data_IF_660492390526
#
_entry.id   IF_660492390526
#
_cell.length_a   1.000
_cell.length_b   1.000
_cell.length_c   1.000
_cell.angle_alpha   90.00
_cell.angle_beta   90.00
_cell.angle_gamma   90.00
#
_symmetry.space_group_name_H-M   'P 1'
#
loop_
_entity.id
_entity.type
_entity.pdbx_description
1 polymer ?
#
# COMPACT_ATOMS: atom_id res chain seq x y z
N UNK A 1 60.79 -31.70 -1.65
CA UNK A 1 60.01 -31.20 -2.11
C UNK A 1 59.18 -30.49 -0.84
N UNK A 2 59.26 -28.75 -1.27
CA UNK A 2 58.88 -28.24 -0.13
C UNK A 2 57.31 -28.23 -0.60
N UNK A 3 55.90 -28.89 -0.36
CA UNK A 3 54.79 -28.48 -0.78
C UNK A 3 54.43 -27.57 0.26
N UNK A 4 54.02 -26.33 -0.03
CA UNK A 4 53.46 -24.98 -0.14
C UNK A 4 51.59 -25.52 0.48
N UNK A 5 51.29 -24.96 1.22
CA UNK A 5 49.26 -25.29 1.55
C UNK A 5 48.91 -23.57 2.07
N UNK A 6 48.40 -23.45 1.48
CA UNK A 6 47.71 -22.48 1.10
C UNK A 6 46.26 -22.65 1.67
N UNK A 7 45.88 -21.99 3.08
CA UNK A 7 43.97 -22.65 3.71
C UNK A 7 43.67 -21.49 3.31
N UNK A 8 42.47 -21.41 2.32
CA UNK A 8 41.08 -20.34 2.11
C UNK A 8 40.30 -20.86 2.96
N UNK A 9 40.10 -19.94 3.83
CA UNK A 9 38.91 -19.85 4.82
C UNK A 9 37.59 -19.22 4.32
N UNK A 10 36.46 -19.95 3.24
CA UNK A 10 35.48 -19.71 3.03
C UNK A 10 34.70 -18.95 4.23
N UNK A 11 34.12 -17.72 4.84
CA UNK A 11 33.33 -17.22 5.30
C UNK A 11 31.94 -17.60 4.82
N UNK A 12 30.71 -18.02 5.81
CA UNK A 12 29.63 -18.02 5.43
C UNK A 12 29.04 -16.82 4.97
N UNK A 13 27.77 -16.79 4.82
CA UNK A 13 27.29 -15.20 4.40
C UNK A 13 26.65 -15.00 5.62
N UNK A 14 26.82 -14.06 6.43
CA UNK A 14 26.08 -13.62 7.80
C UNK A 14 24.60 -13.04 7.23
N UNK A 15 24.24 -13.22 8.16
CA UNK A 15 22.41 -12.18 8.58
C UNK A 15 22.72 -10.71 8.38
N UNK A 16 22.40 -9.86 7.46
CA UNK A 16 22.54 -8.32 7.47
C UNK A 16 20.98 -7.81 7.32
N UNK A 17 20.24 -7.80 7.01
CA UNK A 17 18.87 -6.93 6.70
C UNK A 17 17.65 -8.15 6.19
N UNK A 18 16.56 -7.34 6.85
CA UNK A 18 15.65 -7.31 6.07
C UNK A 18 14.87 -6.64 5.64
N UNK A 19 14.27 -6.67 3.69
CA UNK A 19 13.48 -5.65 3.48
C UNK A 19 12.05 -5.97 3.11
N UNK A 20 11.08 -4.93 3.82
CA UNK A 20 9.45 -5.60 3.18
C UNK A 20 9.99 -4.66 1.47
N UNK A 21 9.25 -5.86 0.86
CA UNK A 21 9.27 -6.08 -1.07
C UNK A 21 8.25 -4.87 -1.14
N UNK A 22 6.27 -5.55 -0.90
CA UNK A 22 5.25 -5.82 -1.05
C UNK A 22 4.30 -5.88 -0.41
N UNK A 23 2.89 -5.57 -0.62
CA UNK A 23 1.64 -6.03 -0.07
C UNK A 23 1.06 -6.33 -1.12
N UNK A 24 0.33 -6.80 -1.32
CA UNK A 24 -0.36 -7.20 -2.57
C UNK A 24 -1.97 -8.08 -1.74
N UNK A 25 -3.09 -7.35 -2.04
CA UNK A 25 -3.37 -5.23 -1.99
C UNK A 25 -2.74 -4.92 -0.89
N UNK A 26 -2.55 -3.52 -0.98
CA UNK A 26 -1.93 -3.00 0.01
C UNK A 26 -3.26 -2.57 1.01
N UNK A 27 -4.47 -2.44 0.47
CA UNK A 27 -5.94 -2.18 1.11
C UNK A 27 -6.67 -3.63 1.09
N UNK A 28 -7.19 -3.99 2.07
CA UNK A 28 -8.45 -5.20 1.85
C UNK A 28 -9.52 -4.84 2.89
N UNK A 29 -10.51 -5.29 2.56
CA UNK A 29 -11.87 -5.44 3.31
C UNK A 29 -12.07 -6.34 4.50
N UNK A 30 -13.18 -5.53 5.10
CA UNK A 30 -13.59 -6.58 6.78
C UNK A 30 -14.13 -8.39 6.29
N UNK A 31 -14.01 -8.65 6.98
CA UNK A 31 -14.00 -10.37 6.33
C UNK A 31 -15.52 -10.48 6.50
N UNK A 32 -15.75 -11.07 5.03
CA UNK A 32 -17.28 -11.54 4.85
C UNK A 32 -17.63 -10.06 4.05
N UNK A 33 -16.79 -9.37 3.32
CA UNK A 33 -17.39 -8.13 2.59
C UNK A 33 -16.37 -8.39 1.38
N UNK A 34 -15.63 -9.18 1.17
CA UNK A 34 -15.18 -9.33 -0.08
C UNK A 34 -16.25 -9.66 -1.57
N UNK A 35 -15.71 -9.80 -2.54
CA UNK A 35 -16.13 -10.06 -3.67
C UNK A 35 -16.30 -8.85 -4.88
N UNK A 36 -16.52 -9.19 -5.93
CA UNK A 36 -16.59 -8.14 -7.01
C UNK A 36 -15.01 -7.44 -7.37
N UNK A 37 -13.97 -7.99 -7.14
CA UNK A 37 -12.59 -7.09 -7.06
C UNK A 37 -12.09 -6.78 -5.52
N UNK A 38 -12.96 -6.90 -4.73
CA UNK A 38 -12.44 -6.90 -3.13
C UNK A 38 -12.34 -8.14 -2.59
N UNK A 39 -10.62 -7.75 -1.88
CA UNK A 39 -10.20 -8.82 -0.99
C UNK A 39 -10.38 -8.68 -0.06
N UNK A 40 -10.21 -9.90 0.74
CA UNK A 40 -10.16 -9.97 2.45
C UNK A 40 -9.31 -10.12 2.70
N UNK A 41 -7.49 -10.82 2.23
CA UNK A 41 -6.65 -11.10 2.42
C UNK A 41 -5.42 -10.16 1.40
N UNK A 42 -4.10 -10.01 2.31
CA UNK A 42 -3.35 -9.39 1.56
C UNK A 42 -1.57 -10.32 1.45
N UNK A 43 -1.05 -10.70 0.41
CA UNK A 43 -0.11 -11.33 0.57
C UNK A 43 1.26 -10.21 0.53
N UNK A 44 2.11 -10.39 2.19
CA UNK A 44 2.87 -9.47 2.27
C UNK A 44 4.64 -10.48 1.54
N UNK A 45 5.45 -9.83 1.35
CA UNK A 45 6.89 -10.47 0.77
C UNK A 45 7.81 -9.44 1.35
N UNK A 46 8.54 -10.11 2.23
CA UNK A 46 9.50 -9.92 2.67
C UNK A 46 10.95 -10.24 1.71
N UNK A 47 12.02 -10.02 1.95
CA UNK A 47 13.49 -10.18 1.52
C UNK A 47 14.63 -9.96 2.89
N UNK A 48 15.45 -11.28 2.65
CA UNK A 48 16.43 -11.45 3.42
C UNK A 48 17.83 -10.67 2.73
N UNK A 49 18.78 -10.29 3.27
CA UNK A 49 20.35 -10.15 2.83
C UNK A 49 21.31 -10.17 3.78
N UNK A 50 22.22 -10.88 3.24
CA UNK A 50 23.46 -10.95 3.96
C UNK A 50 24.17 -9.31 4.48
N UNK A 51 24.99 -9.42 5.20
CA UNK A 51 25.83 -8.09 5.22
C UNK A 51 26.39 -7.77 3.95
N UNK A 52 26.89 -8.77 3.13
CA UNK A 52 27.67 -8.07 1.83
C UNK A 52 26.55 -7.61 0.94
N UNK A 53 25.08 -7.85 1.70
CA UNK A 53 23.84 -7.65 0.60
C UNK A 53 23.31 -8.72 -0.84
N UNK A 54 23.78 -9.64 -0.45
CA UNK A 54 23.39 -10.93 -1.38
C UNK A 54 22.30 -11.41 -0.71
N UNK A 55 21.38 -12.52 -1.37
CA UNK A 55 20.40 -12.84 -0.98
C UNK A 55 20.56 -14.14 -0.30
N UNK A 56 20.10 -14.28 0.98
CA UNK A 56 19.96 -15.49 2.13
C UNK A 56 18.73 -16.45 1.45
N UNK A 57 19.32 -17.10 0.99
CA UNK A 57 18.15 -18.55 0.93
C UNK A 57 17.89 -19.39 2.31
N UNK A 58 17.34 -20.25 2.60
CA UNK A 58 17.07 -21.10 3.85
C UNK A 58 17.42 -20.41 5.00
N UNK A 59 17.23 -18.82 5.09
CA UNK A 59 16.82 -18.53 6.80
C UNK A 59 15.36 -18.42 6.76
N UNK A 60 15.70 -18.71 8.13
CA UNK A 60 14.04 -18.66 9.03
C UNK A 60 13.76 -17.61 9.27
N UNK A 61 12.35 -17.00 8.76
CA UNK A 61 12.07 -15.57 9.25
C UNK A 61 10.45 -15.95 10.48
N UNK A 62 10.41 -15.10 11.18
CA UNK A 62 9.07 -15.31 12.09
C UNK A 62 8.23 -14.16 11.83
N UNK A 63 7.01 -13.96 12.20
CA UNK A 63 6.07 -13.07 11.36
C UNK A 63 5.43 -12.55 12.92
N UNK A 64 5.07 -11.55 12.88
CA UNK A 64 4.51 -10.75 14.22
C UNK A 64 3.22 -10.00 13.38
N UNK A 65 1.93 -9.72 14.19
CA UNK A 65 1.30 -8.66 14.05
C UNK A 65 1.48 -7.94 14.80
N UNK A 66 1.15 -5.94 14.41
CA UNK A 66 1.42 -5.36 15.40
C UNK A 66 -0.09 -5.19 16.15
N UNK A 67 -1.63 -6.01 15.40
CA UNK A 67 -2.36 -5.67 16.04
C UNK A 67 -3.40 -7.20 15.97
N UNK A 68 -3.66 -7.90 16.68
CA UNK A 68 -4.96 -8.93 16.29
C UNK A 68 -6.52 -8.20 16.71
N UNK A 69 -6.87 -7.06 16.89
CA UNK A 69 -8.40 -6.46 16.49
C UNK A 69 -9.37 -7.31 15.70
N UNK A 70 -10.39 -7.63 16.32
CA UNK A 70 -11.52 -8.11 15.12
C UNK A 70 -11.19 -9.57 14.82
N UNK A 71 -9.99 -9.98 15.01
CA UNK A 71 -9.67 -11.36 14.66
C UNK A 71 -8.79 -11.57 13.69
N UNK A 72 -7.89 -10.74 12.83
CA UNK A 72 -7.21 -10.36 12.38
C UNK A 72 -6.28 -11.23 12.43
N UNK A 73 -5.67 -12.34 11.46
CA UNK A 73 -4.78 -13.43 10.83
C UNK A 73 -3.68 -13.54 10.32
N UNK A 74 -2.61 -13.76 10.48
CA UNK A 74 -1.33 -14.65 9.30
C UNK A 74 -1.76 -16.27 9.01
N UNK A 75 -1.40 -16.45 7.72
CA UNK A 75 -1.46 -17.43 7.32
C UNK A 75 -0.40 -18.37 7.67
N UNK A 76 0.75 -17.90 8.00
CA UNK A 76 1.72 -18.74 8.84
C UNK A 76 2.80 -17.52 9.62
N UNK A 77 3.04 -17.57 10.95
CA UNK A 77 3.98 -17.43 11.69
C UNK A 77 5.34 -17.17 11.13
N UNK A 78 6.10 -18.44 10.93
CA UNK A 78 7.47 -18.31 10.16
C UNK A 78 7.56 -19.55 9.21
N UNK A 79 8.97 -19.55 8.48
CA UNK A 79 9.17 -19.98 7.34
C UNK A 79 10.48 -19.62 6.79
N UNK A 80 11.02 -20.75 5.79
CA UNK A 80 12.31 -20.25 5.42
C UNK A 80 12.37 -19.24 3.70
N UNK A 81 13.18 -18.49 3.57
CA UNK A 81 13.67 -17.69 2.72
C UNK A 81 13.69 -19.25 1.36
N UNK A 82 13.78 -18.22 -0.15
CA UNK A 82 13.28 -18.77 -1.11
C UNK A 82 15.23 -18.85 -1.65
N UNK A 83 15.25 -19.84 -2.68
CA UNK A 83 16.46 -19.18 -3.57
C UNK A 83 16.88 -17.74 -3.76
N UNK A 84 15.86 -16.71 -4.35
CA UNK A 84 15.58 -15.25 -4.31
C UNK A 84 15.40 -14.84 -2.84
N UNK A 85 16.16 -15.50 -1.78
CA UNK A 85 15.82 -14.60 -0.69
C UNK A 85 14.37 -14.07 -0.09
N UNK A 86 13.72 -14.48 -0.52
CA UNK A 86 12.18 -13.95 -0.55
C UNK A 86 11.25 -14.85 0.41
N UNK A 87 10.30 -14.29 1.12
CA UNK A 87 9.46 -15.06 2.15
C UNK A 87 8.15 -14.43 2.12
N UNK A 88 6.79 -15.21 2.19
CA UNK A 88 5.87 -14.15 1.95
C UNK A 88 5.30 -14.58 3.56
N UNK A 89 4.04 -13.87 3.90
CA UNK A 89 2.72 -14.39 4.69
C UNK A 89 1.73 -13.75 4.32
N UNK A 90 0.56 -14.03 4.42
CA UNK A 90 -0.74 -13.59 4.10
C UNK A 90 -1.20 -13.00 5.22
N UNK A 91 -1.78 -11.84 5.40
CA UNK A 91 -2.65 -11.49 6.60
C UNK A 91 -4.67 -11.32 5.85
N UNK A 92 -5.45 -11.70 6.62
CA UNK A 92 -6.91 -12.41 6.55
C UNK A 92 -7.18 -11.53 7.67
N UNK A 93 -7.93 -10.28 6.60
CA UNK A 93 -9.39 -9.41 7.38
C UNK A 93 -9.52 -10.04 8.58
N UNK A 94 -10.12 -9.25 9.49
CA UNK A 94 -10.59 -9.28 10.73
C UNK A 94 -12.24 -8.72 10.78
N UNK A 95 -12.81 -8.77 11.54
CA UNK A 95 -14.56 -8.02 11.88
C UNK A 95 -14.67 -6.65 11.67
N UNK A 96 -13.24 -5.66 12.02
CA UNK A 96 -12.94 -4.50 12.49
C UNK A 96 -12.45 -3.64 11.75
N UNK A 97 -12.76 -2.49 11.37
CA UNK A 97 -12.01 -1.46 10.45
C UNK A 97 -10.67 -1.02 11.30
N UNK A 98 -9.52 -1.40 10.64
CA UNK A 98 -8.33 -0.92 11.49
C UNK A 98 -7.07 -1.25 10.10
N UNK A 99 -5.73 -0.54 10.99
CA UNK A 99 -4.43 -0.64 10.50
C UNK A 99 -3.72 -1.48 10.76
N UNK A 100 -2.89 -2.31 10.32
CA UNK A 100 -2.02 -3.19 11.18
C UNK A 100 -0.65 -3.48 10.21
N UNK A 101 0.60 -4.13 10.63
CA UNK A 101 2.10 -4.43 10.54
C UNK A 101 2.47 -5.51 10.51
N UNK A 102 2.82 -5.55 9.98
CA UNK A 102 3.81 -7.37 9.89
C UNK A 102 5.12 -6.72 10.29
N UNK A 103 5.86 -7.47 11.10
CA UNK A 103 6.95 -7.10 11.58
C UNK A 103 7.77 -9.00 11.10
N UNK A 104 8.43 -8.63 9.81
CA UNK A 104 9.40 -9.92 10.19
C UNK A 104 10.98 -9.91 10.81
N UNK A 105 11.06 -10.44 11.69
CA UNK A 105 12.25 -10.92 12.67
C UNK A 105 13.12 -12.06 11.98
N UNK A 106 14.30 -12.35 11.82
CA UNK A 106 15.17 -13.26 11.65
C UNK A 106 16.89 -13.32 12.55
N UNK A 107 16.73 -14.08 12.81
CA UNK A 107 18.24 -14.67 13.72
C UNK A 107 18.86 -15.58 13.25
N UNK A 108 20.17 -16.04 13.44
CA UNK A 108 21.56 -16.92 13.48
C UNK A 108 22.26 -16.56 13.90
N UNK A 109 22.87 -17.61 14.78
CA UNK A 109 23.76 -17.85 15.38
C UNK A 109 25.25 -17.82 14.32
N UNK A 110 26.18 -16.83 14.60
CA UNK A 110 27.11 -17.02 13.87
C UNK A 110 28.39 -16.87 15.04
N UNK A 111 29.74 -17.84 15.27
CA UNK A 111 31.21 -17.79 15.91
C UNK A 111 30.24 -17.33 17.58
N UNK A 112 29.27 -18.07 17.86
CA UNK A 112 28.65 -18.12 19.37
C UNK A 112 27.93 -16.72 19.68
N UNK A 113 27.97 -15.96 18.46
CA UNK A 113 26.87 -14.91 18.75
C UNK A 113 25.86 -14.53 17.74
N UNK A 114 24.56 -13.87 18.56
CA UNK A 114 23.35 -14.13 18.00
C UNK A 114 23.35 -12.63 17.03
N UNK A 115 23.06 -12.85 15.31
CA UNK A 115 23.19 -11.79 15.02
C UNK A 115 21.51 -11.81 14.71
N UNK A 116 20.68 -10.58 14.97
CA UNK A 116 19.16 -10.43 15.08
C UNK A 116 18.77 -9.73 14.05
N UNK A 117 17.71 -9.38 13.22
CA UNK A 117 17.28 -8.32 11.98
C UNK A 117 15.70 -8.36 12.13
N UNK A 118 15.80 -7.45 12.24
CA UNK A 118 13.77 -7.32 12.42
C UNK A 118 13.27 -6.15 10.73
N UNK A 119 11.78 -5.81 10.72
CA UNK A 119 11.59 -4.90 9.75
C UNK A 119 10.42 -5.52 9.58
N UNK A 120 9.61 -3.73 9.59
CA UNK A 120 8.20 -3.82 9.71
C UNK A 120 7.88 -3.73 8.25
N UNK A 121 6.76 -4.44 7.49
CA UNK A 121 5.81 -3.35 6.50
C UNK A 121 5.27 -2.25 6.42
N UNK A 122 5.25 -1.70 5.43
CA UNK A 122 4.04 -0.87 4.98
C UNK A 122 3.20 -1.45 5.81
N UNK A 123 1.92 -0.26 6.17
CA UNK A 123 0.77 0.16 6.91
C UNK A 123 -0.62 -0.79 6.01
N UNK A 124 -1.05 -1.72 6.44
CA UNK A 124 -1.83 -2.67 5.51
C UNK A 124 -3.41 -1.77 6.31
N UNK A 125 -4.23 -1.28 5.45
CA UNK A 125 -5.58 -0.76 5.65
C UNK A 125 -6.62 -2.16 5.55
N UNK A 126 -7.54 -2.44 6.38
CA UNK A 126 -8.58 -2.61 6.57
C UNK A 126 -9.60 -1.70 6.90
N UNK A 127 -10.43 -2.09 5.63
CA UNK A 127 -11.82 -0.71 5.43
C UNK A 127 -13.02 -1.56 5.80
N UNK A 128 -13.61 -0.58 5.61
CA UNK A 128 -15.06 -1.14 5.34
C UNK A 128 -15.59 -2.10 3.68
N UNK A 129 -14.76 -0.98 2.57
CA UNK A 129 -15.50 -1.33 0.85
C UNK A 129 -16.07 -0.36 0.91
N UNK A 130 -16.30 0.71 1.69
CA UNK A 130 -17.77 1.72 0.93
C UNK A 130 -17.24 3.13 1.75
N UNK A 131 -17.31 3.93 0.31
CA UNK A 131 -17.10 5.49 0.52
C UNK A 131 -18.37 5.94 1.65
N UNK A 132 -17.93 6.96 2.57
CA UNK A 132 -18.78 7.33 3.35
C UNK A 132 -19.00 9.21 3.03
N UNK A 133 -19.57 9.79 2.90
CA UNK A 133 -19.79 11.19 2.17
C UNK A 133 -19.44 12.00 3.44
N UNK A 134 -19.30 11.58 4.44
CA UNK A 134 -18.84 12.40 5.48
C UNK A 134 -17.24 12.90 5.77
N UNK A 135 -16.92 12.07 4.98
CA UNK A 135 -15.19 11.40 4.60
C UNK A 135 -15.00 11.60 3.57
N UNK A 136 -15.22 12.10 2.46
CA UNK A 136 -15.30 12.99 1.27
C UNK A 136 -14.63 14.01 1.26
N UNK A 137 -13.66 14.72 0.20
CA UNK A 137 -12.81 16.21 0.26
C UNK A 137 -12.69 16.03 -1.02
N UNK A 138 -13.07 17.66 -1.71
CA UNK A 138 -12.60 17.44 -2.70
C UNK A 138 -11.74 18.90 -3.24
N UNK A 139 -10.83 18.95 -4.18
CA UNK A 139 -9.95 20.39 -4.17
C UNK A 139 -9.89 20.24 -5.59
N UNK A 140 -9.41 21.58 -5.70
CA UNK A 140 -9.23 21.79 -7.11
C UNK A 140 -7.56 22.76 -7.12
N UNK A 141 -6.64 22.31 -8.20
CA UNK A 141 -5.46 22.56 -8.07
C UNK A 141 -5.18 24.46 -8.95
N UNK A 142 -6.43 24.76 -8.97
CA UNK A 142 -6.82 26.42 -9.47
C UNK A 142 -8.15 26.61 -9.14
N UNK A 143 -8.47 27.38 -8.16
CA UNK A 143 -9.51 27.54 -7.23
C UNK A 143 -10.28 29.00 -8.08
N UNK A 144 -9.44 29.73 -9.27
CA UNK A 144 -9.65 31.16 -9.79
C UNK A 144 -9.17 30.73 -10.84
N UNK A 145 -9.14 29.94 -12.32
CA UNK A 145 -8.76 29.62 -13.32
C UNK A 145 -9.58 31.23 -14.05
N UNK A 146 -8.79 31.42 -14.73
CA UNK A 146 -8.94 32.83 -16.16
C UNK A 146 -10.32 32.27 -16.91
N UNK A 147 -11.19 31.77 -16.90
CA UNK A 147 -11.82 31.01 -17.38
C UNK A 147 -13.11 31.57 -17.98
N UNK A 148 -13.76 32.28 -16.91
CA UNK A 148 -14.78 33.33 -17.53
C UNK A 148 -14.37 33.85 -19.07
N UNK A 149 -13.36 34.58 -19.38
CA UNK A 149 -13.01 35.32 -20.72
C UNK A 149 -12.56 34.27 -21.18
N UNK A 150 -11.94 33.42 -20.59
CA UNK A 150 -10.86 32.33 -21.61
C UNK A 150 -11.42 31.17 -21.90
N UNK A 151 -11.11 30.51 -23.53
CA UNK A 151 -11.37 29.22 -23.26
C UNK A 151 -10.40 28.59 -23.47
N UNK A 152 -10.41 26.67 -22.64
CA UNK A 152 -8.86 25.87 -22.93
C UNK A 152 -8.09 26.01 -20.97
N UNK A 153 -8.73 27.01 -20.29
CA UNK A 153 -8.31 27.33 -18.98
C UNK A 153 -8.39 25.62 -18.30
N UNK A 154 -7.55 25.24 -17.45
CA UNK A 154 -7.79 24.10 -17.02
C UNK A 154 -7.54 24.15 -15.28
N UNK A 155 -7.80 23.28 -14.32
CA UNK A 155 -7.83 23.20 -13.30
C UNK A 155 -8.16 21.31 -12.98
N UNK A 156 -7.33 20.70 -12.15
CA UNK A 156 -7.65 19.37 -11.99
C UNK A 156 -8.35 19.51 -10.52
N UNK A 157 -9.19 18.33 -10.45
CA UNK A 157 -10.08 18.37 -9.50
C UNK A 157 -9.70 17.10 -8.68
N UNK A 158 -9.37 17.46 -7.67
CA UNK A 158 -8.80 15.57 -6.84
C UNK A 158 -9.59 15.30 -5.88
N UNK A 159 -10.47 14.37 -5.78
CA UNK A 159 -11.55 13.62 -4.94
C UNK A 159 -10.31 12.88 -3.78
N UNK A 160 -10.93 12.92 -2.51
CA UNK A 160 -10.56 11.77 -1.69
C UNK A 160 -11.35 11.26 -0.71
N UNK A 161 -11.17 9.79 -0.58
CA UNK A 161 -12.25 9.12 -0.60
C UNK A 161 -11.79 8.13 1.04
N UNK A 162 -12.51 8.15 2.20
CA UNK A 162 -12.52 7.22 3.22
C UNK A 162 -13.74 6.83 3.58
N UNK A 163 -13.66 5.52 4.05
CA UNK A 163 -14.65 5.16 4.73
C UNK A 163 -15.19 5.45 6.24
N UNK A 164 -16.05 5.36 6.97
CA UNK A 164 -16.26 6.35 8.22
C UNK A 164 -15.39 5.66 9.39
N UNK A 165 -14.33 4.89 9.21
CA UNK A 165 -13.49 5.06 10.10
C UNK A 165 -11.84 5.74 9.39
N UNK A 166 -12.36 6.25 8.62
CA UNK A 166 -11.32 7.22 7.63
C UNK A 166 -10.14 6.31 7.10
N UNK A 167 -10.59 5.10 6.98
CA UNK A 167 -9.69 4.43 5.99
C UNK A 167 -9.67 5.04 4.35
N UNK A 168 -8.43 4.63 3.53
CA UNK A 168 -9.52 4.79 1.76
C UNK A 168 -9.81 3.69 1.47
N UNK A 169 -10.83 4.38 0.80
CA UNK A 169 -11.51 3.15 0.29
C UNK A 169 -10.86 2.16 -0.69
N UNK A 170 -11.00 1.15 -1.36
CA UNK A 170 -10.21 -0.08 -1.86
C UNK A 170 -10.17 1.05 -3.53
N UNK A 171 -8.85 0.60 -4.19
CA UNK A 171 -8.98 0.35 -5.46
C UNK A 171 -9.55 0.52 -6.46
N UNK A 172 -10.22 1.23 -7.44
CA UNK A 172 -10.79 0.83 -8.40
C UNK A 172 -12.32 1.44 -8.08
N UNK A 173 -12.33 1.96 -6.69
CA UNK A 173 -13.85 2.80 -6.57
C UNK A 173 -14.56 4.04 -7.68
N UNK A 174 -14.92 4.31 -8.58
CA UNK A 174 -15.65 4.89 -9.20
C UNK A 174 -16.42 6.40 -8.77
N UNK A 175 -15.54 7.60 -9.18
CA UNK A 175 -16.15 8.85 -8.82
C UNK A 175 -16.71 9.62 -9.65
N UNK A 176 -18.09 9.55 -9.89
CA UNK A 176 -18.48 10.38 -11.01
C UNK A 176 -18.48 12.38 -10.79
N UNK A 177 -18.05 12.82 -11.25
CA UNK A 177 -17.98 14.16 -11.59
C UNK A 177 -19.40 15.21 -12.54
N UNK A 178 -20.21 15.71 -12.04
CA UNK A 178 -20.61 16.47 -13.08
C UNK A 178 -19.95 18.32 -12.85
N UNK A 179 -20.39 19.10 -13.83
CA UNK A 179 -19.97 20.28 -13.80
C UNK A 179 -21.05 21.42 -14.16
N UNK A 180 -21.30 22.56 -13.42
CA UNK A 180 -22.49 23.63 -13.50
C UNK A 180 -21.99 24.43 -14.96
N UNK A 181 -20.85 24.47 -15.30
CA UNK A 181 -20.61 25.23 -16.77
C UNK A 181 -18.53 24.42 -17.17
N UNK A 182 -18.07 24.88 -17.91
CA UNK A 182 -17.22 24.28 -18.44
C UNK A 182 -17.57 22.85 -18.84
N UNK A 183 -16.66 22.07 -18.97
CA UNK A 183 -16.27 20.67 -19.20
C UNK A 183 -15.06 19.85 -18.53
N UNK A 184 -15.83 18.71 -17.82
CA UNK A 184 -15.25 18.03 -16.85
C UNK A 184 -15.00 16.78 -17.25
N UNK A 185 -14.01 16.15 -16.93
CA UNK A 185 -13.94 14.78 -17.07
C UNK A 185 -15.40 13.81 -16.20
N UNK A 186 -16.02 12.65 -17.06
CA UNK A 186 -17.22 13.11 -16.06
C UNK A 186 -16.87 11.67 -15.08
N UNK A 187 -15.74 10.58 -14.81
CA UNK A 187 -15.08 9.63 -13.89
C UNK A 187 -13.90 9.57 -13.61
N UNK A 188 -13.39 9.16 -12.53
CA UNK A 188 -12.16 8.33 -12.09
C UNK A 188 -12.14 7.21 -11.32
N UNK A 189 -11.55 6.69 -11.31
CA UNK A 189 -10.83 5.50 -10.09
C UNK A 189 -9.91 5.52 -9.18
N UNK A 190 -10.55 5.05 -8.08
CA UNK A 190 -9.65 5.67 -7.15
C UNK A 190 -7.98 4.90 -7.00
N UNK A 191 -6.94 4.94 -6.57
CA UNK A 191 -5.95 4.43 -6.21
C UNK A 191 -5.11 5.44 -4.89
N UNK A 192 -5.20 4.59 -3.79
CA UNK A 192 -4.88 4.70 -2.20
C UNK A 192 -6.24 6.14 -1.60
N UNK A 193 -7.34 5.50 -2.11
CA UNK A 193 -8.51 6.68 -1.73
C UNK A 193 -8.68 7.97 -2.74
N UNK A 194 -7.88 8.08 -3.61
CA UNK A 194 -7.59 9.13 -4.17
C UNK A 194 -7.86 9.04 -6.08
N UNK A 195 -8.26 10.00 -6.80
CA UNK A 195 -8.90 10.13 -7.83
C UNK A 195 -8.72 11.73 -8.34
N UNK A 196 -8.45 11.70 -10.15
CA UNK A 196 -8.12 13.12 -10.44
C UNK A 196 -9.13 13.49 -11.76
N UNK A 197 -9.56 14.14 -11.84
CA UNK A 197 -9.76 14.54 -13.53
C UNK A 197 -9.58 16.07 -13.68
N UNK A 198 -10.18 16.13 -14.94
CA UNK A 198 -9.72 17.15 -15.55
C UNK A 198 -10.97 18.27 -15.45
N UNK A 199 -10.78 18.96 -15.12
CA UNK A 199 -12.24 20.62 -15.97
C UNK A 199 -11.55 21.67 -16.65
N UNK A 200 -11.97 22.05 -17.71
CA UNK A 200 -11.67 22.70 -18.58
C UNK A 200 -12.86 23.80 -19.19
N UNK A 201 -12.19 25.20 -19.51
CA UNK A 201 -13.40 26.46 -19.37
C UNK A 201 -13.87 26.52 -20.43
N UNK A 202 -15.19 26.64 -21.21
CA UNK A 202 -15.97 25.85 -22.07
C UNK A 202 -17.14 26.92 -21.97
N UNK A 203 -18.06 27.14 -23.40
CA UNK A 203 -19.33 27.33 -23.13
C UNK A 203 -20.35 25.96 -22.30
N UNK A 204 -21.32 25.98 -21.95
CA UNK A 204 -21.58 27.25 -21.53
C UNK A 204 -21.39 28.01 -20.37
N UNK A 205 -21.15 29.38 -20.09
CA UNK A 205 -20.60 29.85 -18.65
C UNK A 205 -22.18 30.44 -18.16
N UNK A 206 -21.26 30.46 -16.95
CA UNK A 206 -22.04 30.94 -15.51
C UNK A 206 -22.38 32.60 -15.51
N UNK A 207 -23.26 33.16 -15.48
CA UNK A 207 -23.59 34.50 -14.87
C UNK A 207 -22.85 34.79 -13.90
N UNK A 208 -22.80 33.86 -13.00
CA UNK A 208 -22.49 34.70 -11.47
C UNK A 208 -20.59 34.21 -11.47
N UNK A 209 -20.23 33.94 -12.17
CA UNK A 209 -18.54 33.80 -12.08
C UNK A 209 -18.52 32.89 -11.46
N UNK A 210 -18.85 31.91 -10.53
CA UNK A 210 -19.13 30.38 -10.04
C UNK A 210 -19.28 29.22 -10.84
N UNK A 211 -18.51 28.04 -10.42
CA UNK A 211 -18.70 27.29 -10.81
C UNK A 211 -19.11 25.95 -10.03
N UNK A 212 -19.98 25.44 -10.16
CA UNK A 212 -20.11 23.77 -8.68
C UNK A 212 -19.87 22.82 -9.63
N UNK A 213 -18.82 22.23 -8.87
CA UNK A 213 -18.53 20.55 -9.43
C UNK A 213 -18.85 19.55 -8.39
N UNK A 214 -19.83 18.50 -8.81
CA UNK A 214 -20.72 17.92 -7.69
C UNK A 214 -19.79 16.18 -8.20
#
# INVERSE_FOLDING_TARGET
TNTARETITIQGEQLGSIEFVSAEPDSIVLKGTGGQGKQETSTLTFRVKSQLGNVLPQQEVNFSLSTAVGGISLSRFSGFTNSQGLINTQVSAGSVPTAVRVTASASMNFNDEVIAVQSQSDLLSINTGLPEQRSMTIAASVLNPEGHNISGEESIITAWLSDNFHNPVPDGTTVNFTTEGGNIEPNCSTINGSCSVKWTSSEPRVTDHRITIL
#
